data_IF_821070708933
#
_entry.id   IF_821070708933
#
_cell.length_a   1.000
_cell.length_b   1.000
_cell.length_c   1.000
_cell.angle_alpha   90.00
_cell.angle_beta   90.00
_cell.angle_gamma   90.00
#
_symmetry.space_group_name_H-M   'P 1'
#
loop_
_entity.id
_entity.type
_entity.pdbx_description
1 polymer ?
#
# COMPACT_ATOMS: atom_id res chain seq x y z
N UNK A 1 6.97 -47.48 10.60
CA UNK A 1 7.66 -46.55 10.92
C UNK A 1 8.05 -45.78 9.61
N UNK A 2 6.97 -45.06 9.04
CA UNK A 2 7.29 -44.58 7.55
C UNK A 2 8.51 -43.78 7.15
N UNK A 3 9.71 -43.99 6.86
CA UNK A 3 10.79 -43.69 6.47
C UNK A 3 10.08 -42.29 6.44
N UNK A 4 10.44 -40.90 7.18
CA UNK A 4 10.53 -39.62 6.70
C UNK A 4 11.78 -39.42 5.07
N UNK A 5 11.10 -39.22 4.33
CA UNK A 5 12.06 -38.30 2.95
C UNK A 5 12.99 -37.74 3.37
N UNK A 6 14.53 -37.95 3.28
CA UNK A 6 15.45 -36.94 3.50
C UNK A 6 15.06 -35.26 3.23
N UNK A 7 14.00 -34.92 2.37
CA UNK A 7 13.59 -33.96 1.84
C UNK A 7 12.48 -33.20 3.06
N UNK A 8 11.88 -33.87 3.26
CA UNK A 8 10.99 -32.82 3.86
C UNK A 8 11.40 -31.99 5.50
N UNK A 9 11.42 -31.29 5.36
CA UNK A 9 11.78 -30.07 6.69
C UNK A 9 11.11 -30.44 7.77
N UNK A 10 11.72 -30.30 8.84
CA UNK A 10 11.35 -31.03 10.57
C UNK A 10 10.02 -29.50 10.64
N UNK A 11 9.23 -30.17 11.70
CA UNK A 11 7.54 -29.60 11.85
C UNK A 11 7.98 -27.98 12.40
N UNK A 12 9.14 -28.15 13.09
CA UNK A 12 9.23 -26.86 13.82
C UNK A 12 9.80 -25.32 13.23
N UNK A 13 10.57 -25.78 11.97
CA UNK A 13 11.38 -25.29 11.06
C UNK A 13 9.79 -24.51 10.09
N UNK A 14 9.03 -25.48 9.31
CA UNK A 14 7.94 -25.51 8.71
C UNK A 14 6.61 -23.81 9.44
N UNK A 15 6.96 -24.31 10.77
CA UNK A 15 5.67 -23.37 11.78
C UNK A 15 6.43 -22.72 11.94
N UNK A 16 7.41 -21.87 12.19
CA UNK A 16 8.51 -20.79 12.95
C UNK A 16 8.60 -20.18 11.63
N UNK A 17 9.14 -21.02 10.34
CA UNK A 17 9.00 -20.15 8.55
C UNK A 17 7.97 -19.61 8.41
N UNK A 18 6.38 -20.13 9.01
CA UNK A 18 5.20 -20.02 8.26
C UNK A 18 5.07 -18.18 8.95
N UNK A 19 5.24 -18.54 10.45
CA UNK A 19 5.03 -17.50 11.27
C UNK A 19 6.04 -15.82 10.86
N UNK A 20 6.88 -16.28 10.64
CA UNK A 20 8.04 -15.46 10.34
C UNK A 20 8.03 -14.96 8.77
N UNK A 21 7.28 -15.51 8.00
CA UNK A 21 6.84 -15.13 6.61
C UNK A 21 6.05 -14.57 6.50
N UNK A 22 4.88 -14.48 7.61
CA UNK A 22 3.85 -14.02 7.64
C UNK A 22 3.97 -12.34 8.17
N UNK A 23 5.02 -12.59 9.37
CA UNK A 23 4.91 -11.35 10.11
C UNK A 23 5.77 -10.64 9.06
N UNK A 24 6.73 -10.84 8.28
CA UNK A 24 7.55 -10.34 7.28
C UNK A 24 6.71 -9.87 6.36
N UNK A 25 5.48 -10.66 5.72
CA UNK A 25 4.69 -9.89 4.76
C UNK A 25 4.05 -8.92 5.13
N UNK A 26 3.01 -8.96 6.12
CA UNK A 26 2.37 -7.99 6.86
C UNK A 26 3.38 -6.35 7.17
N UNK A 27 4.56 -6.98 7.46
CA UNK A 27 5.23 -5.54 7.68
C UNK A 27 5.80 -5.19 6.18
N UNK A 28 6.22 -5.57 5.55
CA UNK A 28 6.17 -5.22 3.86
C UNK A 28 5.17 -4.79 3.27
N UNK A 29 4.27 -5.46 3.30
CA UNK A 29 2.93 -4.91 3.21
C UNK A 29 2.36 -3.65 3.46
N UNK A 30 2.71 -3.08 4.86
CA UNK A 30 2.11 -1.84 5.72
C UNK A 30 3.26 -0.79 4.67
N UNK A 31 4.61 -1.19 4.98
CA UNK A 31 5.82 -0.25 4.67
C UNK A 31 5.56 -0.16 2.86
N UNK A 32 5.37 -0.94 2.08
CA UNK A 32 4.76 -0.48 0.91
C UNK A 32 3.56 0.23 0.32
N UNK A 33 2.90 0.60 1.24
CA UNK A 33 1.73 1.72 1.24
C UNK A 33 2.47 2.73 0.95
N UNK A 34 3.30 3.37 2.09
CA UNK A 34 3.87 4.78 1.91
C UNK A 34 4.94 4.59 0.83
N UNK A 35 5.90 3.34 0.28
CA UNK A 35 6.84 2.92 -0.68
C UNK A 35 6.83 3.58 -2.09
N UNK A 36 6.94 4.83 -2.61
CA UNK A 36 6.82 5.37 -4.21
C UNK A 36 7.37 5.47 -5.01
N UNK A 37 9.03 5.77 -4.48
CA UNK A 37 10.53 5.54 -4.90
C UNK A 37 11.11 4.85 -5.72
N UNK A 38 12.01 4.30 -6.49
CA UNK A 38 12.69 3.42 -6.96
C UNK A 38 13.53 2.73 -5.61
N UNK A 39 14.00 3.82 -5.08
CA UNK A 39 15.00 3.13 -3.72
C UNK A 39 14.44 2.12 -2.68
N UNK A 40 12.63 1.99 -2.78
CA UNK A 40 12.42 1.15 -1.82
C UNK A 40 11.71 -0.28 -3.02
N UNK A 41 12.01 -0.63 -4.31
CA UNK A 41 12.05 -1.76 -4.97
C UNK A 41 12.17 -2.89 -4.31
N UNK A 42 12.96 -2.91 -3.43
CA UNK A 42 13.51 -4.44 -2.83
C UNK A 42 12.48 -4.77 -1.65
N UNK A 43 11.40 -3.60 -1.29
CA UNK A 43 10.48 -3.86 -0.34
C UNK A 43 9.32 -5.16 -1.05
N UNK A 44 9.05 -4.87 -2.33
CA UNK A 44 8.05 -5.45 -2.64
C UNK A 44 8.54 -6.67 -3.56
N UNK A 45 10.34 -6.85 -3.83
CA UNK A 45 11.20 -7.66 -3.79
C UNK A 45 10.66 -9.08 -2.77
N UNK A 46 10.94 -8.25 -1.34
CA UNK A 46 11.01 -9.18 -0.66
C UNK A 46 9.74 -9.57 -0.12
N UNK A 47 8.79 -9.33 -0.45
CA UNK A 47 7.55 -9.69 -0.23
C UNK A 47 6.86 -10.80 -1.15
N UNK A 48 7.08 -10.45 -2.89
CA UNK A 48 6.95 -11.30 -3.33
C UNK A 48 7.74 -12.38 -3.26
N UNK A 49 8.91 -12.60 -2.45
CA UNK A 49 9.71 -13.83 -2.50
C UNK A 49 9.39 -14.70 -1.21
N UNK A 50 9.07 -13.75 -0.05
CA UNK A 50 8.54 -14.38 1.29
C UNK A 50 7.13 -15.11 0.97
N UNK A 51 6.04 -14.24 0.19
CA UNK A 51 5.11 -14.87 -0.40
C UNK A 51 5.10 -16.15 -1.28
N UNK A 52 5.89 -16.33 -2.24
CA UNK A 52 6.56 -17.61 -2.59
C UNK A 52 7.09 -18.67 -1.80
N UNK A 53 7.75 -18.27 -0.67
CA UNK A 53 8.66 -19.37 0.43
C UNK A 53 6.93 -19.58 1.39
N UNK A 54 6.44 -18.91 1.51
CA UNK A 54 4.92 -18.46 2.44
C UNK A 54 4.45 -19.96 1.71
N UNK A 55 4.25 -20.11 0.49
CA UNK A 55 3.11 -21.20 -0.36
C UNK A 55 4.03 -22.25 -0.53
N UNK A 56 5.27 -22.25 -0.55
CA UNK A 56 5.95 -23.65 -0.28
C UNK A 56 5.85 -24.33 1.20
N UNK A 57 6.13 -23.84 1.76
CA UNK A 57 5.81 -23.63 3.93
C UNK A 57 4.46 -24.26 4.10
N UNK A 58 2.99 -23.33 3.61
CA UNK A 58 1.90 -23.84 3.66
C UNK A 58 1.38 -25.15 3.11
N UNK A 59 2.19 -25.79 1.82
CA UNK A 59 1.97 -26.85 1.20
C UNK A 59 2.84 -28.29 2.26
N UNK A 60 3.68 -27.49 2.64
CA UNK A 60 3.99 -29.04 3.72
C UNK A 60 3.45 -28.80 5.17
N UNK A 61 2.45 -27.13 5.54
CA UNK A 61 2.00 -27.64 6.74
C UNK A 61 0.53 -28.69 6.70
N UNK A 62 0.13 -27.91 5.16
CA UNK A 62 -1.24 -28.48 4.93
C UNK A 62 -1.31 -30.15 4.63
N UNK A 63 -0.48 -30.46 3.99
CA UNK A 63 0.00 -31.95 4.08
C UNK A 63 -0.07 -32.42 5.34
N UNK A 64 0.79 -32.11 6.10
CA UNK A 64 1.15 -32.76 7.54
C UNK A 64 -0.24 -32.61 8.04
N UNK A 65 -0.97 -31.70 8.31
CA UNK A 65 -2.05 -31.72 9.32
C UNK A 65 -3.44 -32.22 8.49
N UNK A 66 -3.82 -32.35 7.38
CA UNK A 66 -4.78 -33.25 6.50
C UNK A 66 -5.25 -34.61 7.27
N UNK A 67 -4.65 -35.32 7.57
CA UNK A 67 -5.54 -36.69 8.19
C UNK A 67 -6.09 -35.88 9.46
N UNK A 68 -5.95 -34.60 10.34
CA UNK A 68 -6.26 -34.52 11.36
C UNK A 68 -7.70 -33.56 11.03
N UNK A 69 -7.74 -32.54 9.49
CA UNK A 69 -8.79 -31.72 9.21
C UNK A 69 -10.19 -32.42 8.24
N UNK A 70 -9.32 -33.51 7.78
CA UNK A 70 -10.87 -34.07 6.80
C UNK A 70 -11.07 -35.24 7.71
N UNK A 71 -10.65 -35.56 9.15
CA UNK A 71 -11.03 -36.43 10.32
C UNK A 71 -12.39 -35.59 11.04
N UNK A 72 -13.73 -35.58 10.88
CA UNK A 72 -14.64 -34.78 11.71
C UNK A 72 -14.41 -34.64 13.22
N UNK A 73 -14.50 -36.54 13.81
CA UNK A 73 -13.88 -36.50 14.56
C UNK A 73 -12.52 -36.50 15.49
N UNK A 74 -11.30 -36.19 14.69
CA UNK A 74 -10.08 -35.38 15.50
C UNK A 74 -10.45 -33.79 16.11
N UNK A 75 -11.39 -33.09 15.32
CA UNK A 75 -11.73 -31.83 15.64
C UNK A 75 -12.06 -31.56 17.11
N UNK A 76 -11.00 -30.27 17.51
CA UNK A 76 -10.77 -29.59 18.72
C UNK A 76 -11.36 -28.29 18.08
N UNK A 77 -11.73 -27.14 19.57
CA UNK A 77 -12.14 -26.12 19.58
C UNK A 77 -10.97 -25.38 18.54
N UNK A 78 -10.06 -25.64 18.42
CA UNK A 78 -9.16 -24.72 17.75
C UNK A 78 -9.08 -25.38 15.89
N UNK A 79 -9.72 -25.87 16.00
CA UNK A 79 -9.62 -26.77 14.59
C UNK A 79 -10.72 -25.66 13.38
N UNK A 80 -11.59 -25.20 14.16
CA UNK A 80 -12.34 -24.33 12.84
C UNK A 80 -11.92 -22.93 12.60
N UNK A 81 -10.78 -22.16 13.39
CA UNK A 81 -10.22 -21.63 13.00
C UNK A 81 -8.99 -21.82 12.39
N UNK A 82 -7.94 -22.77 12.80
CA UNK A 82 -7.12 -22.86 11.99
C UNK A 82 -7.56 -23.76 10.81
N UNK A 83 -8.79 -24.00 10.26
CA UNK A 83 -8.89 -23.86 9.20
C UNK A 83 -9.42 -22.51 8.37
N UNK A 84 -10.39 -21.74 8.77
CA UNK A 84 -10.38 -20.24 8.50
C UNK A 84 -8.83 -19.92 8.12
N UNK A 85 -7.95 -19.77 9.13
CA UNK A 85 -6.68 -18.91 8.70
C UNK A 85 -5.74 -19.88 7.60
N UNK A 86 -6.34 -21.06 7.11
CA UNK A 86 -5.78 -21.88 5.94
C UNK A 86 -6.27 -21.55 4.81
N UNK A 87 -7.93 -20.74 4.82
CA UNK A 87 -8.43 -20.52 3.88
C UNK A 87 -8.04 -18.87 3.58
N UNK A 88 -7.84 -18.38 4.50
CA UNK A 88 -7.60 -16.50 4.01
C UNK A 88 -6.15 -16.51 4.04
N UNK A 89 -5.27 -17.59 4.22
CA UNK A 89 -3.77 -17.36 3.41
C UNK A 89 -3.68 -17.91 2.13
N UNK A 90 -4.15 -19.14 2.07
CA UNK A 90 -4.32 -19.58 0.62
C UNK A 90 -5.30 -18.40 -0.36
N UNK A 91 -5.91 -17.93 0.01
CA UNK A 91 -6.76 -17.05 -0.51
C UNK A 91 -5.70 -15.69 -1.09
N UNK A 92 -5.37 -15.33 0.13
CA UNK A 92 -4.26 -14.11 -0.10
C UNK A 92 -3.14 -14.16 -1.04
N UNK A 93 -2.64 -15.66 -1.07
CA UNK A 93 -1.20 -15.98 -1.91
C UNK A 93 -1.91 -16.26 -2.92
N UNK A 94 -3.33 -16.87 -3.73
CA UNK A 94 -4.15 -17.20 -4.75
C UNK A 94 -4.10 -15.80 -5.38
N UNK A 95 -4.73 -14.75 -4.65
CA UNK A 95 -5.20 -13.51 -5.30
C UNK A 95 -3.76 -12.47 -5.87
N UNK A 96 -2.79 -12.47 -4.72
CA UNK A 96 -1.56 -11.99 -4.98
C UNK A 96 -0.74 -12.94 -5.98
N UNK A 97 -0.43 -14.18 -6.23
CA UNK A 97 -0.01 -14.99 -7.59
C UNK A 97 -0.60 -14.18 -8.75
N UNK A 98 -2.21 -14.21 -8.74
CA UNK A 98 -2.71 -14.36 -9.85
C UNK A 98 -2.78 -12.70 -10.21
N UNK A 99 -2.27 -11.84 -9.03
CA UNK A 99 -2.41 -10.14 -9.39
C UNK A 99 -1.24 -9.88 -10.78
N UNK A 100 0.01 -11.33 -10.27
CA UNK A 100 1.13 -10.65 -10.97
C UNK A 100 1.03 -10.98 -12.33
N UNK A 101 0.47 -11.96 -12.78
CA UNK A 101 0.39 -12.57 -14.15
C UNK A 101 -1.19 -11.84 -15.12
N UNK A 102 -1.97 -11.46 -13.61
CA UNK A 102 -3.17 -10.95 -14.86
C UNK A 102 -3.14 -9.29 -15.24
N UNK A 103 -4.00 -8.72 -16.24
CA UNK A 103 -3.92 -7.30 -15.94
C UNK A 103 -4.56 -6.85 -14.72
N UNK A 104 -5.22 -5.61 -14.88
CA UNK A 104 -5.46 -4.64 -14.20
C UNK A 104 -6.73 -5.21 -13.91
N UNK A 105 -7.48 -6.50 -12.43
CA UNK A 105 -8.70 -7.30 -12.03
C UNK A 105 -9.35 -6.56 -11.33
N UNK A 106 -10.79 -5.96 -11.38
CA UNK A 106 -11.72 -5.35 -10.83
C UNK A 106 -12.44 -6.92 -10.10
N UNK A 107 -12.87 -6.50 -8.85
CA UNK A 107 -13.62 -7.25 -8.38
C UNK A 107 -15.03 -6.45 -7.42
N UNK A 108 -15.78 -6.11 -8.39
CA UNK A 108 -17.14 -5.18 -8.15
C UNK A 108 -16.32 -3.54 -8.32
N UNK A 109 -16.56 -2.89 -6.85
CA UNK A 109 -15.43 -1.72 -6.92
C UNK A 109 -13.96 -1.79 -6.61
N UNK A 110 -13.47 -2.49 -6.42
CA UNK A 110 -12.57 -3.09 -5.63
C UNK A 110 -11.22 -3.76 -6.89
N UNK A 111 -10.11 -3.53 -6.84
CA UNK A 111 -9.45 -3.87 -7.53
C UNK A 111 -9.09 -5.51 -6.22
N UNK A 112 -8.41 -6.51 -7.52
CA UNK A 112 -8.01 -7.39 -7.04
C UNK A 112 -6.62 -7.32 -5.96
N UNK A 113 -5.85 -6.41 -6.10
CA UNK A 113 -5.01 -5.91 -5.10
C UNK A 113 -5.43 -5.36 -4.02
N UNK A 114 -6.63 -4.87 -3.97
CA UNK A 114 -7.04 -4.30 -2.48
C UNK A 114 -7.86 -5.50 -1.81
N UNK A 115 -8.19 -6.70 -2.83
CA UNK A 115 -8.74 -7.99 -1.96
C UNK A 115 -7.62 -8.45 -1.43
N UNK A 116 -6.49 -9.01 -2.10
CA UNK A 116 -5.17 -9.14 -1.60
C UNK A 116 -4.89 -8.59 -0.34
N UNK A 117 -5.11 -6.97 -0.28
CA UNK A 117 -4.42 -6.78 0.77
C UNK A 117 -5.63 -6.64 2.07
N UNK A 118 -6.93 -6.24 2.09
CA UNK A 118 -8.02 -6.95 2.77
C UNK A 118 -7.82 -8.32 3.39
N UNK A 119 -7.66 -9.60 2.59
CA UNK A 119 -6.89 -11.18 3.14
C UNK A 119 -6.22 -10.97 3.82
N UNK A 120 -4.68 -10.31 3.39
CA UNK A 120 -3.19 -9.92 4.43
C UNK A 120 -4.00 -9.35 5.66
N UNK A 121 -4.38 -8.31 5.96
CA UNK A 121 -5.03 -8.17 7.16
C UNK A 121 -5.90 -8.61 7.82
N UNK A 122 -6.74 -9.62 7.29
CA UNK A 122 -7.55 -10.57 7.79
C UNK A 122 -6.96 -11.26 9.06
N UNK A 123 -5.72 -11.99 7.93
CA UNK A 123 -5.07 -12.97 8.34
C UNK A 123 -4.21 -12.47 9.68
N UNK A 124 -4.29 -11.80 9.96
CA UNK A 124 -3.49 -10.99 11.38
C UNK A 124 -4.42 -11.53 12.67
N UNK A 125 -5.66 -10.94 12.77
CA UNK A 125 -6.42 -10.99 13.81
C UNK A 125 -6.86 -12.73 13.92
N UNK A 126 -7.15 -13.35 12.86
CA UNK A 126 -7.23 -15.03 13.11
C UNK A 126 -5.97 -15.04 13.06
N UNK A 127 -4.78 -15.27 13.27
CA UNK A 127 -3.38 -15.93 13.43
C UNK A 127 -2.95 -15.39 14.86
N UNK A 128 -3.44 -14.36 15.32
CA UNK A 128 -3.53 -14.06 16.91
C UNK A 128 -4.06 -15.17 17.73
N UNK A 129 -5.77 -15.15 17.47
CA UNK A 129 -6.18 -16.00 18.11
C UNK A 129 -6.20 -17.37 17.75
N UNK A 130 -5.56 -17.88 16.30
CA UNK A 130 -4.97 -19.40 16.59
C UNK A 130 -4.20 -19.47 17.48
N UNK A 131 -3.15 -18.59 17.74
CA UNK A 131 -1.88 -18.82 18.39
C UNK A 131 -2.24 -19.05 19.88
N UNK A 132 -3.14 -18.71 20.63
CA UNK A 132 -3.79 -18.27 21.57
C UNK A 132 -4.16 -20.00 21.93
N UNK A 133 -5.08 -20.31 20.87
CA UNK A 133 -4.94 -21.98 21.10
C UNK A 133 -4.44 -23.49 20.59
N UNK A 134 -2.80 -22.62 20.11
CA UNK A 134 -2.19 -23.45 19.28
C UNK A 134 -0.60 -23.15 19.50
N UNK A 135 -0.33 -22.11 19.87
CA UNK A 135 0.86 -22.10 20.05
C UNK A 135 2.00 -22.29 21.09
N UNK A 136 2.72 -23.12 20.59
CA UNK A 136 3.81 -23.34 21.71
C UNK A 136 5.24 -23.09 21.92
N UNK A 137 5.61 -22.55 22.73
CA UNK A 137 7.12 -21.91 22.80
C UNK A 137 8.02 -23.17 22.87
N UNK A 138 9.63 -23.10 21.73
CA UNK A 138 10.06 -24.07 21.38
C UNK A 138 10.93 -24.19 22.66
N UNK A 139 11.19 -25.69 22.90
CA UNK A 139 12.39 -25.67 23.76
C UNK A 139 13.76 -25.56 22.94
N UNK A 140 14.28 -24.96 24.16
CA UNK A 140 15.72 -24.51 24.07
C UNK A 140 16.63 -26.00 23.29
N UNK A 141 16.51 -26.91 23.62
CA UNK A 141 17.20 -28.17 23.07
C UNK A 141 16.67 -28.65 21.86
N UNK A 142 15.22 -27.56 21.15
CA UNK A 142 14.82 -28.37 19.65
C UNK A 142 15.88 -27.06 18.73
N UNK A 143 15.67 -26.20 19.27
CA UNK A 143 16.86 -25.37 18.92
C UNK A 143 18.31 -25.73 18.55
N UNK A 144 18.90 -26.47 19.32
CA UNK A 144 20.29 -26.45 19.33
C UNK A 144 20.46 -27.67 18.41
N UNK A 145 19.84 -28.45 18.46
CA UNK A 145 20.08 -29.86 17.47
C UNK A 145 19.68 -30.19 16.15
N UNK A 146 18.65 -28.78 15.51
CA UNK A 146 18.49 -28.81 14.11
C UNK A 146 18.81 -27.37 13.24
N UNK A 147 20.01 -26.69 14.49
CA UNK A 147 20.17 -25.07 13.54
C UNK A 147 20.86 -24.97 12.41
N UNK A 148 22.30 -25.71 12.17
CA UNK A 148 22.41 -26.00 10.96
C UNK A 148 22.03 -26.46 9.61
N UNK A 149 21.39 -27.39 9.86
CA UNK A 149 20.69 -28.10 9.01
C UNK A 149 19.02 -27.45 8.50
N UNK A 150 18.90 -26.59 9.68
CA UNK A 150 17.59 -25.87 9.36
C UNK A 150 17.85 -24.61 8.45
N UNK A 151 19.03 -24.22 8.71
CA UNK A 151 19.78 -22.83 8.38
C UNK A 151 19.88 -22.97 6.81
N UNK A 152 20.66 -24.13 6.47
CA UNK A 152 20.62 -24.93 5.23
C UNK A 152 19.13 -24.92 3.88
N UNK A 153 18.45 -25.47 4.61
CA UNK A 153 16.65 -25.60 4.54
C UNK A 153 15.82 -23.84 4.06
N UNK A 154 16.46 -23.60 5.23
CA UNK A 154 15.89 -21.93 4.94
C UNK A 154 16.84 -21.24 4.27
N UNK A 155 17.75 -21.17 3.95
CA UNK A 155 18.54 -20.89 2.81
C UNK A 155 18.45 -21.54 1.44
N UNK A 156 18.24 -22.61 1.01
CA UNK A 156 17.18 -23.03 -0.15
C UNK A 156 16.06 -22.58 -0.45
N UNK A 157 15.25 -22.51 0.61
CA UNK A 157 14.00 -22.27 1.07
C UNK A 157 14.19 -20.54 -0.27
N UNK A 158 14.66 -19.90 0.65
CA UNK A 158 15.23 -17.95 0.31
C UNK A 158 15.23 -18.43 -1.38
N UNK A 159 16.83 -19.22 -1.80
CA UNK A 159 17.10 -19.08 -2.95
C UNK A 159 16.26 -19.80 -3.71
N UNK A 160 15.36 -20.41 -3.51
CA UNK A 160 14.25 -21.37 -4.28
C UNK A 160 12.72 -20.10 -4.55
N UNK A 161 12.57 -19.11 -3.51
CA UNK A 161 12.02 -18.50 -4.10
C UNK A 161 12.31 -17.25 -4.90
N UNK A 162 13.12 -16.79 -4.26
CA UNK A 162 14.27 -15.72 -5.77
C UNK A 162 14.26 -16.36 -6.88
N UNK A 163 15.16 -17.42 -6.93
CA UNK A 163 14.58 -18.34 -8.57
C UNK A 163 13.17 -17.90 -8.93
N UNK A 164 12.50 -18.56 -8.38
CA UNK A 164 10.89 -18.39 -8.33
C UNK A 164 10.34 -17.55 -9.07
N UNK A 165 10.84 -16.06 -7.88
CA UNK A 165 10.49 -14.43 -8.36
C UNK A 165 10.97 -14.41 -10.04
N UNK A 166 12.34 -14.73 -10.02
CA UNK A 166 13.10 -14.12 -11.30
C UNK A 166 12.27 -14.72 -12.59
N UNK A 167 11.83 -16.27 -12.61
CA UNK A 167 11.20 -16.29 -13.75
C UNK A 167 9.55 -16.00 -13.73
N UNK A 168 9.62 -15.60 -12.60
CA UNK A 168 7.86 -14.85 -12.65
C UNK A 168 8.20 -13.40 -13.06
N UNK A 169 9.47 -12.75 -12.96
CA UNK A 169 9.56 -11.55 -13.19
C UNK A 169 10.16 -11.55 -14.95
N UNK A 170 10.88 -12.69 -15.41
CA UNK A 170 11.00 -13.00 -16.97
C UNK A 170 9.50 -13.42 -17.94
N UNK A 171 8.71 -13.97 -17.04
CA UNK A 171 7.85 -14.37 -17.85
C UNK A 171 6.50 -12.77 -18.33
N UNK A 172 6.03 -12.21 -16.66
CA UNK A 172 5.30 -11.18 -16.91
C UNK A 172 6.12 -9.72 -17.72
N UNK A 173 7.42 -9.79 -17.93
CA UNK A 173 7.75 -8.65 -18.33
C UNK A 173 7.27 -7.04 -18.25
N UNK A 174 7.54 -5.97 -19.31
CA UNK A 174 8.04 -5.06 -18.65
C UNK A 174 6.57 -4.16 -18.15
N UNK A 175 5.24 -4.79 -17.67
CA UNK A 175 3.91 -4.21 -18.22
C UNK A 175 3.70 -3.86 -16.75
N UNK A 176 4.34 -3.69 -15.54
CA UNK A 176 4.67 -3.16 -14.41
C UNK A 176 5.06 -2.27 -13.71
N UNK A 177 5.05 -1.27 -12.62
CA UNK A 177 5.87 -0.53 -12.26
C UNK A 177 6.46 -1.72 -11.16
N UNK A 178 7.62 -1.60 -10.18
CA UNK A 178 8.35 -1.87 -9.14
C UNK A 178 7.03 -2.33 -8.15
N UNK A 179 6.32 -1.14 -7.72
CA UNK A 179 5.34 -1.48 -6.86
C UNK A 179 4.08 -2.58 -7.32
N UNK A 180 4.58 -3.25 -8.05
CA UNK A 180 3.40 -4.56 -8.89
C UNK A 180 2.08 -3.82 -9.56
N UNK A 181 1.88 -2.48 -9.34
CA UNK A 181 1.04 -1.27 -10.15
C UNK A 181 1.09 -1.81 -11.74
N UNK A 182 -0.02 -1.36 -12.45
CA UNK A 182 -0.23 -1.68 -13.81
C UNK A 182 -0.95 -0.52 -14.40
N UNK A 183 -0.07 -0.14 -15.28
CA UNK A 183 -0.98 0.97 -16.32
C UNK A 183 -2.50 1.35 -16.55
N UNK A 184 -2.96 2.39 -15.96
CA UNK A 184 -4.22 2.43 -16.59
C UNK A 184 -4.93 3.50 -17.23
N UNK A 185 -5.69 3.70 -17.75
CA UNK A 185 -6.50 4.49 -18.24
C UNK A 185 -5.57 5.44 -20.00
N UNK A 186 -6.05 6.14 -20.61
CA UNK A 186 -5.27 7.00 -21.56
C UNK A 186 -4.93 8.20 -21.61
N UNK A 187 -5.51 9.33 -21.73
CA UNK A 187 -5.15 10.67 -21.78
C UNK A 187 -6.08 11.81 -21.26
N UNK A 188 -5.41 13.05 -20.46
CA UNK A 188 -5.93 13.58 -19.91
C UNK A 188 -6.83 12.96 -18.09
N UNK A 189 -7.96 13.43 -18.18
CA UNK A 189 -9.01 12.75 -16.82
C UNK A 189 -9.10 10.71 -17.25
N UNK A 190 -8.61 10.46 -18.15
CA UNK A 190 -9.07 9.04 -18.54
C UNK A 190 -8.09 8.08 -17.76
N UNK A 191 -8.44 8.66 -16.57
CA UNK A 191 -8.03 7.04 -15.48
C UNK A 191 -8.77 6.63 -14.32
N UNK A 192 -8.78 5.44 -13.62
CA UNK A 192 -9.28 5.32 -12.81
C UNK A 192 -9.65 6.25 -11.11
N UNK A 193 -10.86 6.10 -11.44
CA UNK A 193 -10.82 7.13 -9.68
C UNK A 193 -11.15 5.97 -8.51
N UNK A 194 -10.22 6.37 -7.48
CA UNK A 194 -10.41 5.58 -6.50
C UNK A 194 -10.66 6.86 -5.31
N UNK A 195 -11.53 6.63 -4.42
CA UNK A 195 -11.39 7.01 -3.17
C UNK A 195 -11.45 6.31 -2.01
N UNK A 196 -11.63 6.86 -0.75
CA UNK A 196 -11.97 6.14 0.59
C UNK A 196 -13.85 5.94 0.05
N UNK A 197 -14.47 4.96 0.63
CA UNK A 197 -15.57 4.79 0.80
C UNK A 197 -16.64 5.78 1.08
N UNK A 198 -16.44 6.63 2.16
CA UNK A 198 -16.91 7.82 2.59
C UNK A 198 -16.22 9.12 2.27
N UNK A 199 -15.27 8.94 1.55
CA UNK A 199 -14.15 10.62 1.02
C UNK A 199 -14.76 10.51 -0.43
N UNK A 200 -16.21 10.82 -0.25
CA UNK A 200 -16.79 11.49 -1.59
C UNK A 200 -17.66 12.55 -1.34
N UNK A 201 -17.51 13.91 -1.56
CA UNK A 201 -17.98 15.01 -1.12
C UNK A 201 -19.20 15.17 -2.55
N UNK A 202 -19.79 16.02 -2.50
CA UNK A 202 -21.14 16.54 -3.56
C UNK A 202 -19.66 17.48 -4.29
N UNK A 203 -19.96 17.53 -5.66
CA UNK A 203 -19.47 18.81 -6.48
C UNK A 203 -18.95 20.04 -5.76
N UNK A 204 -17.71 20.07 -5.46
CA UNK A 204 -17.46 21.41 -4.79
C UNK A 204 -17.52 22.81 -5.84
N UNK A 205 -18.40 23.76 -5.36
CA UNK A 205 -18.99 25.22 -6.19
C UNK A 205 -17.56 25.55 -6.11
N UNK A 206 -17.14 25.60 -7.45
CA UNK A 206 -15.82 26.91 -7.57
C UNK A 206 -15.94 28.45 -7.36
N UNK A 207 -17.12 28.84 -7.05
CA UNK A 207 -17.69 30.47 -7.30
C UNK A 207 -17.05 30.65 -5.34
N UNK A 208 -17.47 29.68 -4.97
CA UNK A 208 -17.45 29.59 -3.67
C UNK A 208 -16.54 28.90 -2.46
N UNK A 209 -15.56 28.54 -3.59
CA UNK A 209 -14.32 27.57 -3.00
C UNK A 209 -13.17 28.47 -2.99
N UNK A 210 -12.35 28.13 -1.80
CA UNK A 210 -11.33 28.93 -1.52
C UNK A 210 -10.03 28.28 -1.02
N UNK A 211 -8.72 28.73 -1.48
CA UNK A 211 -7.77 27.84 -0.89
C UNK A 211 -6.78 28.58 0.20
N UNK A 212 -7.12 28.32 1.25
CA UNK A 212 -6.21 28.83 2.78
C UNK A 212 -4.88 28.74 2.46
N UNK A 213 -3.98 29.64 2.27
CA UNK A 213 -2.26 28.91 3.33
C UNK A 213 -2.19 30.04 4.29
N UNK A 214 -1.72 28.97 4.97
CA UNK A 214 -1.37 29.85 6.20
C UNK A 214 -0.47 29.00 7.24
N UNK A 215 -0.83 29.04 8.90
CA UNK A 215 -0.04 28.49 9.74
C UNK A 215 1.15 28.77 10.16
N UNK A 216 2.62 28.48 10.61
CA UNK A 216 3.58 29.19 10.57
C UNK A 216 4.06 30.54 9.78
N UNK A 217 3.07 30.97 9.25
CA UNK A 217 3.72 31.93 7.80
C UNK A 217 3.46 33.19 8.49
N UNK A 218 4.01 34.10 8.44
CA UNK A 218 4.21 35.85 8.16
C UNK A 218 3.19 36.43 7.28
N UNK A 219 2.70 35.61 6.20
CA UNK A 219 2.10 36.17 5.26
C UNK A 219 0.73 35.71 4.93
N UNK A 220 0.04 34.94 5.54
CA UNK A 220 -1.35 34.05 5.32
C UNK A 220 -2.13 35.10 4.12
N UNK A 221 -2.72 33.71 3.44
CA UNK A 221 -3.62 33.96 2.04
C UNK A 221 -4.83 33.30 1.65
N UNK A 222 -5.80 34.00 1.00
CA UNK A 222 -6.54 33.42 0.37
C UNK A 222 -6.75 33.21 -1.01
N UNK A 223 -7.05 32.23 -1.87
CA UNK A 223 -7.02 31.94 -3.39
C UNK A 223 -8.32 31.76 -3.59
N UNK A 224 -8.84 32.30 -4.99
CA UNK A 224 -10.32 31.43 -5.21
C UNK A 224 -9.38 30.81 -6.48
N UNK A 225 -10.83 29.97 -7.39
CA UNK A 225 -10.45 28.88 -8.10
C UNK A 225 -9.79 30.04 -9.19
N UNK A 226 -10.21 31.31 -9.86
CA UNK A 226 -10.30 32.07 -10.93
C UNK A 226 -8.35 32.27 -10.64
N UNK A 227 -8.13 32.87 -9.55
CA UNK A 227 -6.81 33.04 -9.54
C UNK A 227 -5.80 32.25 -9.81
N UNK A 228 -5.91 30.70 -9.35
CA UNK A 228 -4.87 29.61 -9.45
C UNK A 228 -5.07 29.12 -11.03
N UNK A 229 -6.40 28.82 -11.42
CA UNK A 229 -6.49 28.44 -13.01
C UNK A 229 -6.02 28.85 -13.97
N UNK A 230 -6.06 30.83 -13.78
CA UNK A 230 -5.93 32.00 -14.86
C UNK A 230 -4.45 32.15 -14.83
N UNK A 231 -3.81 31.96 -13.69
CA UNK A 231 -2.79 32.24 -13.68
C UNK A 231 -1.35 32.03 -14.63
N UNK A 232 -0.20 31.55 -14.52
CA UNK A 232 0.47 31.08 -15.59
C UNK A 232 0.99 29.88 -14.72
N UNK A 233 0.62 29.27 -15.25
CA UNK A 233 0.72 27.65 -14.71
C UNK A 233 1.44 26.58 -15.20
N UNK A 234 2.51 26.17 -14.04
CA UNK A 234 3.73 24.97 -14.14
C UNK A 234 3.19 23.77 -14.74
N UNK A 235 3.79 23.08 -15.36
CA UNK A 235 3.59 21.65 -15.91
C UNK A 235 4.39 20.91 -15.57
N UNK A 236 3.56 19.62 -14.83
CA UNK A 236 4.62 18.43 -14.21
C UNK A 236 4.67 17.20 -15.26
N UNK A 237 5.63 16.39 -15.92
CA UNK A 237 4.82 15.39 -15.56
C UNK A 237 5.13 13.99 -14.99
N UNK A 238 3.93 13.65 -14.29
CA UNK A 238 4.00 12.56 -12.81
C UNK A 238 3.14 11.76 -12.81
N UNK A 239 3.79 10.29 -12.20
CA UNK A 239 3.18 8.92 -11.70
C UNK A 239 2.58 9.14 -10.67
N UNK A 240 0.74 9.16 -11.01
CA UNK A 240 0.17 9.03 -9.80
C UNK A 240 0.22 7.49 -9.88
N UNK A 241 0.80 6.50 -8.92
CA UNK A 241 0.39 5.07 -8.34
C UNK A 241 -0.33 5.23 -7.38
N UNK A 242 -1.28 4.50 -7.52
CA UNK A 242 -2.33 4.25 -6.62
C UNK A 242 -1.71 2.73 -6.13
N UNK A 243 -2.45 2.86 -4.44
CA UNK A 243 -2.43 1.75 -3.84
C UNK A 243 -3.40 0.70 -3.82
N UNK A 244 -4.21 0.66 -4.72
CA UNK A 244 -5.27 -0.16 -5.47
C UNK A 244 -4.28 -0.89 -6.03
N UNK A 245 -3.48 -0.54 -7.02
CA UNK A 245 -2.58 -1.14 -7.82
C UNK A 245 -2.79 -1.05 -9.33
N UNK A 246 -2.97 0.15 -9.52
CA UNK A 246 -3.13 0.90 -11.00
C UNK A 246 -2.03 2.28 -10.78
N UNK A 247 -1.12 2.60 -12.13
CA UNK A 247 -0.39 4.26 -12.29
C UNK A 247 -0.81 4.47 -13.04
N UNK A 248 -1.28 5.87 -13.27
CA UNK A 248 -0.85 6.86 -14.81
C UNK A 248 0.13 7.67 -14.69
N UNK A 249 0.85 7.63 -15.53
CA UNK A 249 1.61 9.55 -15.15
C UNK A 249 0.83 9.92 -16.46
N UNK A 250 0.81 11.41 -16.18
CA UNK A 250 0.08 12.14 -16.77
C UNK A 250 0.48 13.75 -16.41
N UNK A 251 0.95 14.45 -17.66
CA UNK A 251 1.02 16.01 -17.45
C UNK A 251 -0.01 16.69 -16.59
N UNK A 252 0.26 16.83 -15.69
CA UNK A 252 -0.39 18.37 -14.71
C UNK A 252 -0.32 19.28 -14.18
N UNK A 253 -0.69 20.26 -14.59
CA UNK A 253 -1.14 22.03 -14.82
C UNK A 253 -1.89 22.50 -13.37
N UNK A 254 -0.97 23.06 -13.12
CA UNK A 254 -1.37 24.05 -11.72
C UNK A 254 -0.49 25.06 -11.33
N UNK A 255 -0.32 25.06 -9.75
CA UNK A 255 0.54 26.31 -9.08
C UNK A 255 1.25 25.36 -8.42
N UNK A 256 2.59 26.09 -8.49
CA UNK A 256 3.81 25.45 -7.86
C UNK A 256 3.19 25.28 -6.24
N UNK A 257 3.70 24.79 -5.67
CA UNK A 257 3.47 25.26 -3.72
C UNK A 257 4.08 25.87 -3.12
N UNK A 258 5.96 25.97 -3.66
CA UNK A 258 7.11 26.91 -3.04
C UNK A 258 6.36 27.91 -3.54
N UNK A 259 6.23 28.20 -4.68
CA UNK A 259 5.86 29.65 -4.91
C UNK A 259 4.95 30.26 -4.47
N UNK A 260 3.48 29.41 -3.68
CA UNK A 260 2.76 30.12 -2.66
C UNK A 260 3.66 30.43 -0.99
N UNK A 261 4.63 29.24 -0.75
CA UNK A 261 5.26 29.07 0.70
C UNK A 261 5.65 30.50 0.25
N UNK A 262 7.00 30.76 -0.38
CA UNK A 262 7.85 32.44 -0.81
C UNK A 262 6.70 33.46 -0.93
N UNK A 263 5.77 33.46 -0.97
CA UNK A 263 4.73 34.64 -0.88
C UNK A 263 4.15 34.85 0.56
N UNK A 264 3.87 33.61 0.92
CA UNK A 264 3.23 33.00 2.68
C UNK A 264 4.30 33.57 3.42
N UNK A 265 5.67 33.35 3.36
CA UNK A 265 7.24 33.74 4.19
C UNK A 265 6.94 32.99 5.69
N UNK A 266 7.10 31.51 5.24
CA UNK A 266 7.25 30.13 6.32
C UNK A 266 8.42 30.46 7.18
N UNK A 267 8.01 30.71 8.77
CA UNK A 267 8.77 30.61 9.97
C UNK A 267 10.05 29.58 10.04
N UNK A 268 11.06 29.92 10.55
CA UNK A 268 12.18 29.25 10.78
C UNK A 268 11.80 27.64 11.22
N UNK A 269 10.55 27.85 12.02
CA UNK A 269 10.34 26.62 12.93
C UNK A 269 9.47 26.08 12.18
N UNK A 270 8.61 25.97 10.44
CA UNK A 270 7.97 25.38 9.85
C UNK A 270 8.80 24.38 9.09
N UNK A 271 8.63 23.24 9.39
CA UNK A 271 9.17 22.52 8.66
C UNK A 271 8.51 21.47 8.21
N UNK A 272 7.32 21.17 8.32
CA UNK A 272 6.26 20.39 7.97
C UNK A 272 5.48 21.02 7.19
N UNK A 273 4.21 20.75 5.98
CA UNK A 273 3.30 21.85 5.39
C UNK A 273 1.90 20.55 5.26
N UNK A 274 1.29 20.79 5.62
CA UNK A 274 -0.27 19.89 5.43
C UNK A 274 -0.84 20.14 4.68
N UNK A 275 -1.49 19.46 3.66
CA UNK A 275 -2.57 19.71 2.96
C UNK A 275 -3.74 18.99 3.18
N UNK A 276 -5.40 19.69 2.89
CA UNK A 276 -6.14 19.33 3.85
C UNK A 276 -7.26 19.36 2.93
N UNK A 277 -8.09 18.74 2.74
CA UNK A 277 -9.41 18.30 1.63
C UNK A 277 -10.59 19.13 2.45
N UNK A 278 -11.99 19.35 1.37
CA UNK A 278 -13.04 19.40 1.79
C UNK A 278 -13.79 18.14 2.63
N UNK A 279 -13.13 17.39 2.53
CA UNK A 279 -13.84 16.14 3.51
C UNK A 279 -13.22 16.30 5.09
N UNK A 280 -11.81 16.75 5.07
CA UNK A 280 -11.55 16.67 6.36
C UNK A 280 -10.27 15.82 6.46
N UNK A 281 -9.98 15.07 4.80
CA UNK A 281 -8.59 14.03 4.53
C UNK A 281 -7.59 15.33 4.50
N UNK A 282 -6.51 14.51 5.21
CA UNK A 282 -4.95 15.38 5.01
C UNK A 282 -3.85 14.83 5.20
N UNK A 283 -2.93 14.99 4.41
CA UNK A 283 -1.28 14.40 4.15
C UNK A 283 -0.14 15.50 4.80
N UNK A 284 0.09 15.11 5.80
CA UNK A 284 1.62 16.16 5.61
C UNK A 284 2.97 15.90 4.78
N UNK A 285 3.98 16.51 4.36
CA UNK A 285 4.94 16.01 3.84
C UNK A 285 6.18 17.32 4.36
N UNK A 286 7.05 16.80 4.21
CA UNK A 286 8.48 18.12 4.76
C UNK A 286 8.32 19.14 3.78
N UNK A 287 8.70 20.20 3.94
CA UNK A 287 8.08 21.59 3.62
C UNK A 287 9.52 21.68 2.51
N UNK A 288 10.33 21.14 2.31
CA UNK A 288 11.30 21.11 1.25
C UNK A 288 10.78 20.20 -0.09
N UNK A 289 10.12 18.69 0.06
CA UNK A 289 9.18 18.31 -0.86
C UNK A 289 8.18 18.48 -0.98
N UNK A 290 7.37 19.89 -0.06
CA UNK A 290 5.89 20.45 -0.38
C UNK A 290 6.46 21.31 -1.63
N UNK A 291 7.46 21.87 -1.28
CA UNK A 291 8.15 23.03 -2.32
C UNK A 291 8.21 22.30 -4.12
N UNK A 292 8.22 21.12 -3.96
CA UNK A 292 8.33 20.86 -5.32
C UNK A 292 7.22 20.18 -5.89
N UNK A 293 6.22 19.79 -4.54
CA UNK A 293 5.13 19.51 -4.95
C UNK A 293 3.83 20.54 -6.09
N UNK A 294 3.02 20.06 -7.13
CA UNK A 294 2.18 20.80 -7.51
C UNK A 294 0.41 20.85 -7.16
N UNK A 295 0.07 21.89 -6.81
CA UNK A 295 -1.16 22.10 -6.70
C UNK A 295 -1.84 22.07 -8.00
N UNK A 296 -2.69 20.92 -8.86
CA UNK A 296 -3.24 20.91 -9.93
C UNK A 296 -4.64 21.41 -10.26
N UNK A 297 -4.85 21.73 -11.09
CA UNK A 297 -6.33 22.24 -11.55
C UNK A 297 -6.84 21.47 -13.02
N UNK A 298 -5.72 20.94 -13.55
CA UNK A 298 -5.87 20.61 -14.79
C UNK A 298 -4.87 19.01 -15.09
N UNK A 299 -5.20 18.49 -16.00
CA UNK A 299 -4.49 17.37 -16.62
C UNK A 299 -4.44 16.95 -17.78
N UNK A 300 -3.66 16.86 -18.56
CA UNK A 300 -3.73 16.48 -19.62
C UNK A 300 -3.96 17.30 -20.73
N UNK A 301 -4.15 18.93 -20.04
CA UNK A 301 -4.29 20.12 -20.95
C UNK A 301 -6.08 20.63 -20.43
N UNK A 302 -6.82 19.16 -19.97
CA UNK A 302 -8.39 19.15 -19.93
C UNK A 302 -8.16 19.88 -17.84
N UNK A 303 -9.15 21.12 -17.53
CA UNK A 303 -9.55 21.20 -16.03
C UNK A 303 -10.07 19.65 -15.54
N UNK A 304 -9.37 19.34 -14.47
CA UNK A 304 -9.64 17.91 -12.99
C UNK A 304 -11.71 17.77 -13.24
N UNK A 305 -11.60 16.45 -13.40
CA UNK A 305 -12.93 16.14 -12.94
C UNK A 305 -12.80 16.26 -11.30
N UNK A 306 -14.62 16.34 -11.06
CA UNK A 306 -14.72 16.31 -9.72
C UNK A 306 -14.48 15.02 -9.05
N UNK A 307 -14.29 13.56 -9.63
CA UNK A 307 -13.59 12.14 -9.23
C UNK A 307 -11.82 12.45 -9.19
N UNK A 308 -11.12 13.02 -10.00
CA UNK A 308 -10.03 13.55 -9.88
C UNK A 308 -9.52 14.44 -9.14
N UNK A 309 -10.70 14.99 -8.30
CA UNK A 309 -9.70 16.03 -7.35
C UNK A 309 -10.12 17.69 -7.80
N UNK A 310 -11.28 17.94 -8.35
CA UNK A 310 -11.22 19.20 -8.81
C UNK A 310 -12.26 20.13 -7.67
N UNK A 311 -11.80 21.13 -7.17
CA UNK A 311 -10.69 22.16 -8.05
C UNK A 311 -9.78 22.04 -7.97
N UNK A 312 -9.22 21.60 -7.06
CA UNK A 312 -7.53 21.72 -6.58
C UNK A 312 -6.65 20.20 -6.06
N UNK A 313 -6.09 19.58 -6.88
CA UNK A 313 -5.31 18.25 -6.57
C UNK A 313 -4.28 18.62 -6.07
N UNK A 314 -3.78 17.80 -5.28
CA UNK A 314 -2.07 17.51 -4.51
C UNK A 314 -1.71 16.97 -5.65
N UNK A 315 -0.35 17.30 -6.46
CA UNK A 315 0.71 16.35 -7.11
C UNK A 315 1.61 16.04 -6.66
N UNK A 316 2.05 14.53 -5.39
CA UNK A 316 3.17 14.82 -4.60
C UNK A 316 4.30 13.40 -5.48
N UNK A 317 5.20 14.39 -6.62
CA UNK A 317 6.04 13.00 -7.50
C UNK A 317 6.60 11.76 -6.21
N UNK A 318 6.42 10.67 -6.45
CA UNK A 318 7.54 9.69 -5.73
C UNK A 318 6.31 9.76 -4.14
N UNK A 319 5.35 9.83 -3.84
CA UNK A 319 4.28 9.68 -3.37
C UNK A 319 3.48 8.37 -3.94
N UNK A 320 2.54 7.55 -2.90
CA UNK A 320 1.89 6.88 -3.47
C UNK A 320 0.47 7.71 -2.92
N UNK A 321 -0.34 7.22 -4.04
CA UNK A 321 -1.52 8.21 -4.58
C UNK A 321 -2.75 8.48 -3.31
N UNK A 322 -2.96 7.88 -2.45
CA UNK A 322 -3.73 8.00 -1.35
C UNK A 322 -3.16 9.50 -0.41
N UNK A 323 -1.43 9.54 -0.96
CA UNK A 323 -0.71 10.89 -0.56
C UNK A 323 -1.07 12.04 -1.30
N UNK A 324 -2.03 11.82 -2.34
CA UNK A 324 -2.03 12.95 -3.72
C UNK A 324 -3.36 13.05 -3.17
N UNK A 325 -4.04 14.25 -1.96
CA UNK A 325 -4.48 14.79 -1.55
C UNK A 325 -5.82 15.40 -2.70
N UNK A 326 -7.01 14.81 -2.81
CA UNK A 326 -8.06 15.83 -3.53
C UNK A 326 -9.11 16.69 -3.02
N UNK A 327 -9.31 17.43 -3.88
CA UNK A 327 -10.11 18.32 -3.08
C UNK A 327 -9.38 19.28 -2.06
N UNK A 328 -8.12 19.99 -2.07
CA UNK A 328 -7.65 20.45 -1.52
C UNK A 328 -8.26 22.07 -1.37
N UNK A 329 -7.99 22.49 0.39
CA UNK A 329 -9.06 23.83 0.50
C UNK A 329 -8.09 24.74 1.70
N UNK A 330 -7.34 23.53 1.85
CA UNK A 330 -6.31 24.31 2.59
C UNK A 330 -4.51 24.17 2.32
N UNK A 331 -3.48 24.61 2.76
CA UNK A 331 -2.01 24.33 2.58
C UNK A 331 -2.08 25.14 3.82
N UNK A 332 -1.02 24.59 5.55
CA UNK A 332 -0.81 25.14 6.53
C UNK A 332 0.70 24.11 6.80
N UNK A 333 1.76 25.25 6.68
CA UNK A 333 2.79 25.46 7.57
C UNK A 333 2.74 25.06 9.06
N UNK A 334 3.54 23.74 9.58
CA UNK A 334 3.38 23.31 11.18
C UNK A 334 5.14 22.81 11.09
N UNK A 335 4.94 22.96 12.91
CA UNK A 335 6.35 22.23 13.01
C UNK A 335 6.87 21.00 13.08
N UNK A 336 5.96 20.00 12.94
CA UNK A 336 5.97 18.72 12.49
C UNK A 336 4.87 18.19 11.88
N UNK A 337 4.90 16.57 11.60
CA UNK A 337 3.90 15.74 10.90
C UNK A 337 2.79 15.60 11.82
N UNK A 338 1.55 15.63 11.10
CA UNK A 338 0.82 15.09 11.86
C UNK A 338 0.32 13.75 11.44
N UNK A 339 0.69 13.44 12.95
CA UNK A 339 0.59 11.78 13.18
C UNK A 339 -1.30 11.33 12.87
N UNK A 340 -2.40 12.51 12.88
CA UNK A 340 -3.41 12.12 12.83
C UNK A 340 -4.16 11.82 11.53
N UNK A 341 -3.30 12.08 10.21
CA UNK A 341 -2.95 11.83 9.00
C UNK A 341 -3.71 10.36 9.00
N UNK A 342 -2.57 9.61 9.44
CA UNK A 342 -3.22 7.93 9.27
C UNK A 342 -4.62 7.44 10.11
N UNK A 343 -5.17 8.57 11.05
CA UNK A 343 -6.40 7.92 11.09
C UNK A 343 -7.45 8.75 9.84
N UNK A 344 -7.04 9.97 9.67
CA UNK A 344 -7.86 10.59 8.56
C UNK A 344 -8.35 9.75 7.41
N UNK A 345 -7.73 8.92 6.93
CA UNK A 345 -8.29 7.78 5.70
C UNK A 345 -9.10 6.87 6.15
N UNK A 346 -9.52 6.96 7.46
CA UNK A 346 -10.32 6.07 7.68
C UNK A 346 -11.72 7.08 8.19
N UNK A 347 -11.32 8.43 8.63
CA UNK A 347 -12.74 8.70 9.13
C UNK A 347 -13.33 10.25 8.01
N UNK A 348 -12.17 10.61 7.14
CA UNK A 348 -12.56 11.73 6.08
C UNK A 348 -14.11 11.22 5.66
N UNK A 349 -15.01 12.07 5.26
CA UNK A 349 -16.21 12.12 4.91
C UNK A 349 -17.34 11.42 5.47
N UNK A 350 -16.49 11.76 6.73
CA UNK A 350 -17.63 10.74 7.90
C UNK A 350 -18.92 12.31 8.81
#
# INVERSE_FOLDING_TARGET
MATRSRLEPPASLVDWGILVAVASLVLTGLVSLVTGTDGGAWLFVLHSVGGLVLAVLVGFKLRRVRPRVTRSAAWDRGTPVSILLAVLALAALATGVYWVFAGLVWVGPFTLLTVHMALGLLVVPVMLWHFRHRFRWPRRAELDREGRRSALQFGALLAGGTVLWRLQEAVVGAGRRFTGSKEAGGAGNDFPVTSWVADDPDPVDTDEWRLSVGGRVASPAEYDYGQLAAGQRDEETAVLDCTSGWYAEREWGGVRVGDLLDRADPAAAGEWVRFRSVTGYKWSVPIEEARECLLATHVGGDPLTHGHGAPLRLVAPGRRGFQWVKWVTSVEVTEGEDLSQWVAIFVSGL
#
